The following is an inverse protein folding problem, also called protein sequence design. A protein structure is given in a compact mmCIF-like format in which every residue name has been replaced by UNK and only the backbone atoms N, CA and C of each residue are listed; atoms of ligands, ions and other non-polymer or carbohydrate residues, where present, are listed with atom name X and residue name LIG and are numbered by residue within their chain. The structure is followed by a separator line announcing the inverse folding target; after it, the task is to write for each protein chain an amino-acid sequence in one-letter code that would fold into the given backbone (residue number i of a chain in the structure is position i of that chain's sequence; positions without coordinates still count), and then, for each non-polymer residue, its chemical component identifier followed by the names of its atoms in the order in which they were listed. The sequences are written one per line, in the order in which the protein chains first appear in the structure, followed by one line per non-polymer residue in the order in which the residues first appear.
data_IF_311866941505
#
_entry.id   IF_311866941505
#
_cell.length_a   1.000
_cell.length_b   1.000
_cell.length_c   1.000
_cell.angle_alpha   90.00
_cell.angle_beta   90.00
_cell.angle_gamma   90.00
#
_symmetry.space_group_name_H-M   'P 1'
#
loop_
_entity.id
_entity.type
_entity.pdbx_description
1 polymer ?
#
# COMPACT_ATOMS: atom_id res chain seq x y z
N UNK A 1 -0.50 -13.36 4.54
CA UNK A 1 0.43 -13.89 5.23
C UNK A 1 1.21 -12.31 4.23
N UNK A 2 2.12 -11.35 5.64
CA UNK A 2 2.76 -10.31 5.37
C UNK A 2 4.12 -10.68 4.34
N UNK A 3 3.99 -9.59 3.63
CA UNK A 3 5.42 -9.12 2.76
C UNK A 3 5.98 -9.31 3.86
N UNK A 4 7.52 -10.32 3.07
CA UNK A 4 8.72 -10.31 4.24
C UNK A 4 9.51 -9.11 4.57
N UNK A 5 10.07 -8.84 5.71
CA UNK A 5 10.54 -8.08 5.83
C UNK A 5 12.38 -7.18 4.83
N UNK A 6 12.63 -7.93 4.15
CA UNK A 6 13.47 -8.04 3.45
C UNK A 6 12.39 -7.00 2.41
N UNK A 7 11.68 -7.61 1.83
CA UNK A 7 11.02 -7.39 0.38
C UNK A 7 10.44 -5.42 0.85
N UNK A 8 9.66 -6.05 1.88
CA UNK A 8 9.31 -4.33 2.62
C UNK A 8 10.26 -3.36 2.56
N UNK A 9 11.58 -3.84 3.33
CA UNK A 9 12.64 -2.89 2.92
C UNK A 9 13.43 -2.07 1.87
N UNK A 10 13.10 -3.70 0.87
CA UNK A 10 13.74 -3.13 -0.45
C UNK A 10 12.78 -2.21 -1.32
N UNK A 11 11.40 -2.29 -0.79
CA UNK A 11 10.08 -1.28 -1.57
C UNK A 11 10.78 -0.08 -1.01
N UNK A 12 10.39 0.32 0.24
CA UNK A 12 10.98 1.61 0.75
C UNK A 12 12.17 2.55 0.01
N UNK A 13 13.03 1.84 0.06
CA UNK A 13 14.13 2.37 -0.54
C UNK A 13 14.27 2.12 -1.97
N UNK A 14 12.91 1.62 -2.52
CA UNK A 14 13.12 1.52 -4.45
C UNK A 14 12.03 3.20 -4.40
N UNK A 15 11.09 3.37 -3.35
CA UNK A 15 10.61 4.27 -3.26
C UNK A 15 10.97 5.84 -2.65
N UNK A 16 12.21 5.92 -2.09
CA UNK A 16 12.84 6.87 -1.74
C UNK A 16 13.71 7.39 -2.87
N UNK A 17 14.33 6.04 -3.94
CA UNK A 17 15.12 6.11 -5.25
C UNK A 17 13.96 6.72 -5.96
N UNK A 18 13.15 6.57 -5.98
CA UNK A 18 12.17 6.95 -7.07
C UNK A 18 11.70 8.45 -6.94
N UNK A 19 11.38 8.92 -5.11
CA UNK A 19 11.14 9.90 -4.98
C UNK A 19 12.19 11.01 -5.49
N UNK A 20 13.79 10.79 -5.13
CA UNK A 20 14.37 11.50 -5.77
C UNK A 20 14.81 11.59 -7.20
N UNK A 21 15.12 10.00 -7.86
CA UNK A 21 14.47 10.69 -9.52
C UNK A 21 13.43 11.45 -10.03
N UNK A 22 12.36 11.29 -9.38
CA UNK A 22 11.59 12.96 -9.55
C UNK A 22 11.48 13.87 -9.03
N UNK A 23 12.27 14.36 -8.00
CA UNK A 23 12.79 15.68 -7.96
C UNK A 23 13.59 16.12 -8.70
N UNK A 24 14.75 15.13 -9.94
CA UNK A 24 15.72 15.55 -10.66
C UNK A 24 14.70 15.71 -12.06
N UNK A 25 13.46 14.55 -12.55
CA UNK A 25 12.73 14.52 -13.67
C UNK A 25 11.60 16.46 -13.79
N UNK A 26 11.78 16.52 -12.67
CA UNK A 26 10.70 17.63 -12.51
C UNK A 26 11.34 18.92 -13.09
N UNK A 27 12.77 19.23 -12.53
CA UNK A 27 13.55 20.32 -13.19
C UNK A 27 14.04 20.27 -14.73
N UNK A 28 14.43 18.94 -15.10
CA UNK A 28 14.82 18.90 -16.43
C UNK A 28 13.99 17.90 -17.85
N UNK A 29 13.43 17.16 -17.50
CA UNK A 29 12.18 16.24 -18.00
C UNK A 29 11.01 16.70 -18.61
N UNK A 30 10.75 16.08 -19.41
CA UNK A 30 9.23 16.07 -19.93
C UNK A 30 8.28 16.02 -18.89
N UNK A 31 6.93 16.55 -18.85
CA UNK A 31 6.02 16.05 -17.94
C UNK A 31 5.66 14.56 -17.90
N UNK A 32 5.76 14.27 -19.21
CA UNK A 32 4.95 12.35 -18.73
C UNK A 32 5.95 11.76 -18.22
N UNK A 33 7.36 12.10 -18.42
CA UNK A 33 8.08 11.49 -17.33
C UNK A 33 7.98 11.86 -16.02
N UNK A 34 7.69 12.82 -15.12
CA UNK A 34 7.46 13.11 -14.19
C UNK A 34 6.36 12.26 -13.69
N UNK A 35 5.17 11.65 -14.30
CA UNK A 35 3.59 11.47 -14.64
C UNK A 35 3.61 9.52 -14.03
N UNK A 36 4.86 9.44 -15.06
CA UNK A 36 5.31 7.94 -14.91
C UNK A 36 6.27 7.68 -13.56
N UNK A 37 6.81 8.37 -13.31
CA UNK A 37 7.43 8.23 -11.46
C UNK A 37 6.44 8.05 -11.04
N UNK A 38 5.42 9.20 -10.64
CA UNK A 38 4.79 9.30 -9.50
C UNK A 38 3.73 8.19 -9.69
N UNK A 39 3.53 7.46 -11.11
CA UNK A 39 2.53 6.09 -10.94
C UNK A 39 3.55 5.08 -10.56
N UNK A 40 4.56 4.96 -10.64
CA UNK A 40 5.42 3.75 -10.23
C UNK A 40 5.81 4.27 -8.38
N UNK A 41 6.11 4.90 -7.72
CA UNK A 41 5.85 5.40 -6.69
C UNK A 41 4.66 4.96 -6.10
N UNK A 42 3.12 5.23 -6.70
CA UNK A 42 1.73 4.76 -6.14
C UNK A 42 1.13 3.29 -6.22
N UNK A 43 2.08 3.22 -7.36
CA UNK A 43 2.02 1.11 -7.39
C UNK A 43 2.30 0.56 -6.43
N UNK A 44 3.71 1.35 -5.99
CA UNK A 44 4.45 0.32 -4.64
C UNK A 44 3.70 1.05 -2.98
N UNK A 45 3.40 2.32 -3.24
CA UNK A 45 2.54 2.23 -1.85
C UNK A 45 1.12 1.45 -1.51
N UNK A 46 0.42 0.96 -3.26
CA UNK A 46 -1.10 0.54 -2.96
C UNK A 46 -0.06 -1.02 -2.66
N UNK A 47 0.64 -1.38 -2.84
CA UNK A 47 1.29 -2.55 -2.95
C UNK A 47 1.55 -2.99 -1.06
N UNK A 48 2.21 -2.37 -0.69
CA UNK A 48 2.35 -2.78 0.81
C UNK A 48 1.39 -1.78 1.57
N UNK A 49 0.25 -1.59 1.54
CA UNK A 49 -1.35 -0.75 1.48
C UNK A 49 -2.05 -2.08 1.82
N UNK A 50 -2.08 -3.28 0.57
CA UNK A 50 -2.91 -3.82 0.54
C UNK A 50 -2.57 -5.34 1.37
N UNK A 51 -1.45 -5.58 1.27
CA UNK A 51 -0.68 -6.49 2.42
C UNK A 51 -1.47 -6.22 3.40
N UNK A 52 -1.58 -5.01 4.08
CA UNK A 52 -1.75 -5.06 5.32
C UNK A 52 -3.44 -4.83 5.19
N UNK A 53 -4.19 -4.54 4.49
CA UNK A 53 -5.56 -4.59 4.63
C UNK A 53 -5.71 -6.45 4.14
N UNK A 54 -4.90 -7.56 3.42
CA UNK A 54 -5.28 -8.78 3.17
C UNK A 54 -4.99 -9.48 4.46
N UNK A 55 -3.79 -9.02 5.62
CA UNK A 55 -3.57 -9.54 6.59
C UNK A 55 -4.62 -9.55 7.52
N UNK A 56 -5.41 -8.19 7.61
CA UNK A 56 -6.43 -8.12 8.71
C UNK A 56 -7.84 -8.79 8.03
N UNK A 57 -7.96 -9.19 6.45
CA UNK A 57 -9.35 -10.32 5.58
C UNK A 57 -8.75 -11.16 6.68
N UNK A 58 -7.42 -11.96 6.14
CA UNK A 58 -7.53 -13.66 6.29
C UNK A 58 -7.38 -13.20 8.36
N UNK A 59 -6.90 -12.68 8.93
CA UNK A 59 -7.15 -13.18 10.81
C UNK A 59 -8.09 -12.71 11.32
N UNK A 60 -9.38 -12.46 10.03
CA UNK A 60 -10.67 -12.14 10.90
C UNK A 60 -11.06 -13.43 11.63
N UNK A 61 -11.44 -13.60 13.00
CA UNK A 61 -12.11 -14.21 13.64
C UNK A 61 -13.76 -14.03 13.61
N UNK A 62 -14.31 -14.82 13.34
CA UNK A 62 -16.15 -14.61 13.91
C UNK A 62 -16.46 -13.90 15.39
N UNK A 63 -16.83 -12.79 15.40
CA UNK A 63 -16.90 -12.10 16.35
C UNK A 63 -16.04 -10.63 16.07
N UNK A 64 -15.12 -10.25 15.57
CA UNK A 64 -14.23 -9.45 15.39
C UNK A 64 -15.38 -7.92 14.80
N UNK A 65 -15.05 -7.00 15.66
CA UNK A 65 -16.17 -5.87 15.02
C UNK A 65 -14.92 -4.30 15.03
N UNK A 66 -15.06 -4.14 13.44
CA UNK A 66 -14.55 -2.73 13.12
C UNK A 66 -15.09 -2.27 12.07
N UNK A 67 -14.99 -1.27 10.95
CA UNK A 67 -15.05 -0.50 10.33
C UNK A 67 -16.28 -1.31 8.84
N UNK A 68 -15.87 -2.59 8.70
CA UNK A 68 -16.03 -3.51 7.48
C UNK A 68 -16.73 -4.75 8.29
N UNK A 69 -17.32 -4.34 9.38
CA UNK A 69 -18.04 -5.65 10.46
C UNK A 69 -19.48 -5.63 10.26
N UNK A 70 -20.17 -6.67 9.90
CA UNK A 70 -21.60 -7.12 10.33
C UNK A 70 -22.79 -6.16 11.33
N UNK A 71 -23.22 -5.63 9.93
CA UNK A 71 -24.63 -4.69 10.65
C UNK A 71 -25.26 -5.68 10.91
N UNK A 72 -25.44 -7.17 10.84
CA UNK A 72 -26.03 -8.05 11.32
C UNK A 72 -25.75 -9.51 11.98
N UNK A 73 -25.51 -9.21 13.17
CA UNK A 73 -25.01 -10.19 14.14
C UNK A 73 -25.44 -9.78 15.62
N UNK A 74 -26.01 -9.28 16.72
CA UNK A 74 -26.20 -9.21 17.88
C UNK A 74 -27.68 -8.88 18.58
N UNK A 75 -28.85 -9.87 17.44
CA UNK A 75 -30.22 -10.08 18.16
C UNK A 75 -30.68 -11.27 18.02
N UNK A 76 -30.11 -12.67 18.63
CA UNK A 76 -31.08 -13.69 19.02
C UNK A 76 -30.21 -14.67 19.85
N UNK A 77 -30.33 -14.36 21.41
CA UNK A 77 -30.59 -15.19 22.16
C UNK A 77 -31.13 -14.45 23.28
#
# INVERSE_FOLDING_TARGET
MALSKSVEDSLAEAESNLRNALAFAARQERPVVCGMIAEMISKIDTLQSMDSILDKLENRKPGDSGLFGSFFNDDEE
#
